data_IF_138865109435
#
_entry.id   IF_138865109435
#
_cell.length_a   1.000
_cell.length_b   1.000
_cell.length_c   1.000
_cell.angle_alpha   90.00
_cell.angle_beta   90.00
_cell.angle_gamma   90.00
#
_symmetry.space_group_name_H-M   'P 1'
#
loop_
_entity.id
_entity.type
_entity.pdbx_description
1 polymer ?
#
# COMPACT_ATOMS: atom_id res chain seq x y z
N UNK A 1 -34.67 -44.52 -3.42
CA UNK A 1 -33.35 -44.39 -4.46
C UNK A 1 -33.07 -43.01 -5.05
N UNK A 2 -32.81 -42.00 -4.84
CA UNK A 2 -32.64 -40.79 -5.37
C UNK A 2 -31.35 -40.08 -4.95
N UNK A 3 -30.52 -40.45 -6.48
CA UNK A 3 -29.36 -39.89 -6.38
C UNK A 3 -29.66 -38.37 -6.90
N UNK A 4 -28.55 -37.47 -6.17
CA UNK A 4 -29.08 -35.66 -6.00
C UNK A 4 -27.01 -35.98 -5.30
N UNK A 5 -26.24 -35.78 -6.37
CA UNK A 5 -24.98 -35.08 -5.50
C UNK A 5 -24.96 -33.88 -6.09
N UNK A 6 -25.10 -32.87 -4.50
CA UNK A 6 -24.68 -31.14 -4.80
C UNK A 6 -22.78 -31.49 -4.16
N UNK A 7 -22.08 -31.06 -5.18
CA UNK A 7 -21.25 -31.32 -5.46
C UNK A 7 -20.48 -29.71 -4.15
N UNK A 8 -19.55 -30.51 -3.38
CA UNK A 8 -19.28 -29.44 -2.42
C UNK A 8 -18.20 -29.02 -3.24
N UNK A 9 -18.89 -27.46 -3.58
CA UNK A 9 -18.05 -26.69 -3.97
C UNK A 9 -17.34 -26.42 -2.74
N UNK A 10 -15.81 -26.42 -3.38
CA UNK A 10 -14.23 -26.32 -3.60
C UNK A 10 -13.97 -25.00 -2.59
N UNK A 11 -14.43 -24.60 -1.81
CA UNK A 11 -13.64 -22.67 -1.22
C UNK A 11 -12.75 -22.58 -1.56
N UNK A 12 -12.75 -21.89 -3.17
CA UNK A 12 -11.48 -21.35 -3.45
C UNK A 12 -10.72 -20.46 -2.24
N UNK A 13 -9.41 -21.03 -2.12
CA UNK A 13 -8.20 -20.27 -1.28
C UNK A 13 -8.47 -18.95 -1.46
N UNK A 14 -8.81 -18.74 -0.34
CA UNK A 14 -7.98 -16.86 0.08
C UNK A 14 -6.70 -17.13 0.12
N UNK A 15 -6.13 -16.59 -0.29
CA UNK A 15 -4.53 -16.77 -0.63
C UNK A 15 -4.37 -15.83 0.68
N UNK A 16 -3.97 -16.37 1.75
CA UNK A 16 -3.87 -15.70 2.75
C UNK A 16 -2.28 -15.33 3.21
N UNK A 17 -2.00 -14.52 2.12
CA UNK A 17 -0.40 -14.68 1.59
C UNK A 17 -0.26 -13.28 2.83
N UNK A 18 0.28 -13.40 3.94
CA UNK A 18 0.99 -12.46 4.94
C UNK A 18 1.20 -11.17 3.45
N UNK A 19 0.63 -9.80 3.71
CA UNK A 19 0.80 -9.01 2.24
C UNK A 19 2.01 -7.87 3.46
N UNK A 20 2.94 -7.74 1.96
CA UNK A 20 4.16 -7.45 2.68
C UNK A 20 4.07 -5.93 1.28
N UNK A 21 5.43 -4.95 2.35
CA UNK A 21 5.29 -4.00 2.01
C UNK A 21 5.60 -4.17 0.20
N UNK A 22 6.48 -5.01 -0.72
CA UNK A 22 6.37 -5.06 -1.30
C UNK A 22 5.45 -5.24 -2.79
N UNK A 23 4.11 -5.95 -1.62
CA UNK A 23 2.75 -6.12 -2.24
C UNK A 23 2.47 -4.68 -2.55
N UNK A 24 2.40 -4.33 -1.61
CA UNK A 24 1.96 -2.82 -1.18
C UNK A 24 2.15 -1.95 -3.27
N UNK A 25 3.62 -2.19 -3.12
CA UNK A 25 3.89 -1.24 -4.40
C UNK A 25 3.97 -1.97 -5.09
N UNK A 26 3.66 -2.89 -5.73
CA UNK A 26 3.21 -3.94 -7.03
C UNK A 26 1.43 -3.63 -7.10
N UNK A 27 0.61 -3.81 -5.81
CA UNK A 27 -0.38 -3.17 -6.25
C UNK A 27 -0.81 -1.85 -6.89
N UNK A 28 -0.18 -0.91 -6.32
CA UNK A 28 -0.19 0.21 -6.25
C UNK A 28 0.16 0.81 -8.04
N UNK A 29 1.48 0.24 -8.33
CA UNK A 29 1.44 0.00 -9.62
C UNK A 29 0.59 -0.47 -10.12
N UNK A 30 -0.40 -1.88 -10.33
CA UNK A 30 -0.78 -2.35 -11.08
C UNK A 30 -2.64 -1.43 -11.40
N UNK A 31 -2.56 -0.48 -10.24
CA UNK A 31 -4.08 -0.22 -10.12
C UNK A 31 -3.07 1.52 -11.20
N UNK A 32 -2.43 1.75 -10.98
CA UNK A 32 -1.95 3.02 -11.98
C UNK A 32 -1.92 2.60 -13.25
N UNK A 33 -1.82 1.69 -13.89
CA UNK A 33 -1.72 1.36 -15.04
C UNK A 33 -3.26 1.67 -15.74
N UNK A 34 -3.99 0.89 -14.50
CA UNK A 34 -5.49 0.04 -15.01
C UNK A 34 -6.33 1.81 -14.46
N UNK A 35 -5.92 2.77 -14.28
CA UNK A 35 -6.35 4.46 -14.22
C UNK A 35 -6.72 5.00 -15.20
N UNK A 36 -8.08 5.68 -14.77
CA UNK A 36 -8.79 6.19 -16.12
C UNK A 36 -8.08 7.63 -16.20
N UNK A 37 -8.25 7.79 -17.40
CA UNK A 37 -7.96 9.56 -18.17
C UNK A 37 -8.67 10.37 -16.99
N UNK A 38 -8.23 11.34 -16.02
CA UNK A 38 -8.70 12.65 -15.28
C UNK A 38 -8.46 11.72 -13.56
N UNK A 39 -8.63 10.43 -13.18
CA UNK A 39 -8.79 10.44 -11.57
C UNK A 39 -7.46 10.90 -11.46
N UNK A 40 -7.39 11.73 -10.71
CA UNK A 40 -5.95 12.28 -9.89
C UNK A 40 -4.88 11.34 -8.80
N UNK A 41 -5.70 10.00 -8.48
CA UNK A 41 -4.71 9.10 -7.56
C UNK A 41 -5.58 7.76 -7.77
N UNK A 42 -4.56 6.78 -6.99
CA UNK A 42 -5.19 5.56 -6.87
C UNK A 42 -4.63 5.29 -5.70
N UNK A 43 -5.34 4.23 -4.43
CA UNK A 43 -4.69 3.84 -3.45
C UNK A 43 -4.44 2.52 -3.11
N UNK A 44 -4.01 2.28 -2.08
CA UNK A 44 -3.86 0.33 -1.34
C UNK A 44 -3.92 0.86 -0.24
N UNK A 45 -4.78 0.08 0.60
CA UNK A 45 -4.53 -0.53 2.28
C UNK A 45 -4.51 -1.88 2.26
N UNK A 46 -3.24 -2.34 3.11
CA UNK A 46 -3.48 -3.72 2.96
C UNK A 46 -3.07 -3.61 5.12
N UNK A 47 -2.89 -4.99 5.69
CA UNK A 47 -2.42 -5.41 7.05
C UNK A 47 -1.29 -5.64 6.79
N UNK A 48 -0.28 -5.65 7.62
CA UNK A 48 1.25 -6.27 8.05
C UNK A 48 1.00 -6.78 9.11
N UNK A 49 1.45 -8.29 9.20
CA UNK A 49 1.83 -8.82 10.31
C UNK A 49 3.13 -8.32 11.33
N UNK A 50 3.24 -7.60 11.07
CA UNK A 50 4.78 -6.43 11.67
C UNK A 50 4.28 -5.12 12.36
N UNK A 51 4.58 -4.89 13.80
CA UNK A 51 4.60 -3.55 14.39
C UNK A 51 5.05 -2.56 13.50
N UNK A 52 4.53 -1.21 13.99
CA UNK A 52 4.15 -0.08 13.13
C UNK A 52 5.96 0.14 12.73
N UNK A 53 6.85 0.24 13.43
CA UNK A 53 8.29 1.07 12.97
C UNK A 53 8.92 -0.48 11.98
N UNK A 54 9.00 -1.80 12.72
CA UNK A 54 9.05 -2.80 11.52
C UNK A 54 8.36 -2.39 10.03
N UNK A 55 7.51 -2.24 10.00
CA UNK A 55 6.39 -1.91 9.12
C UNK A 55 7.10 -0.30 8.36
N UNK A 56 7.05 0.71 8.72
CA UNK A 56 7.57 2.12 8.34
C UNK A 56 9.21 1.42 7.65
N UNK A 57 10.14 0.47 8.26
CA UNK A 57 10.88 0.03 7.89
C UNK A 57 11.32 -0.63 6.11
N UNK A 58 10.05 -1.68 6.34
CA UNK A 58 10.02 -2.84 4.93
C UNK A 58 9.29 -1.53 4.15
N UNK A 59 8.46 -0.81 3.79
CA UNK A 59 7.64 0.21 3.48
C UNK A 59 9.20 1.05 2.73
N UNK A 60 10.06 1.34 3.46
CA UNK A 60 11.02 2.58 3.11
C UNK A 60 12.01 1.63 2.31
N UNK A 61 12.58 0.49 2.80
CA UNK A 61 13.15 -0.32 2.03
C UNK A 61 12.86 -0.77 0.68
N UNK A 62 11.25 -0.85 0.60
CA UNK A 62 11.30 -1.33 -1.15
C UNK A 62 10.68 -0.17 -1.66
N UNK A 63 10.76 1.26 -1.29
CA UNK A 63 11.17 2.20 -1.92
C UNK A 63 12.49 2.91 -2.35
N UNK A 64 13.17 2.30 -1.43
CA UNK A 64 15.02 2.27 -1.82
C UNK A 64 15.09 1.80 -2.82
N UNK A 65 14.68 0.09 -3.30
CA UNK A 65 14.90 -0.18 -4.45
C UNK A 65 14.26 -0.02 -5.62
N UNK A 66 13.54 1.21 -5.70
CA UNK A 66 12.72 1.83 -6.95
C UNK A 66 13.41 3.31 -7.82
N UNK A 67 14.30 2.34 -8.75
CA UNK A 67 15.05 3.47 -9.55
C UNK A 67 14.53 4.86 -9.16
N UNK A 68 15.17 6.00 -9.24
CA UNK A 68 15.22 7.55 -9.16
C UNK A 68 14.03 8.34 -8.12
N UNK A 69 13.76 6.84 -7.09
CA UNK A 69 13.09 7.15 -5.81
C UNK A 69 13.65 8.09 -5.03
N UNK A 70 12.89 9.25 -4.28
CA UNK A 70 13.21 9.77 -3.56
C UNK A 70 12.20 10.70 -2.36
N UNK A 71 12.73 9.69 -0.79
CA UNK A 71 12.09 10.40 0.40
C UNK A 71 12.05 11.68 0.62
N UNK A 72 11.02 12.21 0.51
CA UNK A 72 11.08 14.16 1.03
C UNK A 72 10.75 14.17 2.56
N UNK A 73 10.05 13.56 2.84
CA UNK A 73 9.71 13.24 4.30
C UNK A 73 9.41 12.14 5.30
N UNK A 74 9.43 12.40 6.20
CA UNK A 74 9.07 10.80 7.33
C UNK A 74 8.74 11.38 8.85
N UNK A 75 7.70 10.70 9.30
CA UNK A 75 7.65 10.97 11.27
C UNK A 75 6.36 10.00 11.18
N UNK A 76 6.62 10.43 12.70
CA UNK A 76 5.16 10.37 13.23
C UNK A 76 3.83 10.93 13.04
N UNK A 77 3.00 10.64 13.12
CA UNK A 77 1.55 11.56 12.63
C UNK A 77 1.06 12.23 14.18
N UNK A 78 0.63 11.28 15.00
CA UNK A 78 0.49 11.64 16.29
C UNK A 78 1.29 11.50 17.24
N UNK A 79 1.26 12.34 18.89
CA UNK A 79 1.99 12.20 19.67
C UNK A 79 2.08 10.86 20.61
N UNK A 80 1.33 10.05 20.50
CA UNK A 80 1.54 8.74 21.21
C UNK A 80 2.36 8.04 20.58
N UNK A 81 2.57 7.84 18.96
CA UNK A 81 3.57 7.47 18.26
C UNK A 81 2.98 5.99 17.31
N UNK A 82 1.53 6.04 17.45
CA UNK A 82 0.86 4.69 17.18
C UNK A 82 0.54 5.47 15.44
N UNK A 83 1.00 6.38 14.91
CA UNK A 83 0.91 6.79 13.28
C UNK A 83 2.26 6.87 12.93
N UNK A 84 2.78 6.71 11.62
CA UNK A 84 3.61 7.13 11.30
C UNK A 84 3.30 7.79 9.53
N UNK A 85 4.17 8.17 8.87
CA UNK A 85 3.87 8.38 7.34
C UNK A 85 4.69 8.83 6.87
N UNK A 86 5.04 9.29 5.36
CA UNK A 86 6.30 9.37 4.31
C UNK A 86 5.61 9.52 3.43
N UNK A 87 6.15 10.72 2.50
CA UNK A 87 6.12 11.56 1.11
C UNK A 87 7.07 11.16 0.58
N UNK A 88 6.89 10.61 -0.63
CA UNK A 88 8.19 9.84 -1.59
C UNK A 88 7.55 10.14 -2.97
N UNK A 89 8.83 10.83 -3.74
CA UNK A 89 8.69 10.80 -5.41
C UNK A 89 8.98 9.64 -5.52
N UNK A 90 8.06 8.26 -5.78
CA UNK A 90 8.47 7.35 -6.48
C UNK A 90 8.91 7.06 -7.96
N UNK A 91 8.46 7.98 -8.92
CA UNK A 91 8.70 8.09 -10.23
C UNK A 91 8.64 10.04 -10.69
N UNK A 92 9.03 9.61 -12.00
CA UNK A 92 8.37 11.43 -12.39
C UNK A 92 7.03 11.70 -12.66
N UNK A 93 6.36 12.68 -11.77
CA UNK A 93 4.94 13.06 -12.23
C UNK A 93 4.23 12.23 -11.37
N UNK A 94 4.98 11.33 -10.03
CA UNK A 94 4.23 11.05 -9.10
C UNK A 94 4.52 11.31 -7.85
N UNK A 95 3.59 11.09 -6.96
CA UNK A 95 4.50 11.05 -5.73
C UNK A 95 3.02 10.15 -4.63
N UNK A 96 3.83 9.30 -3.67
CA UNK A 96 3.02 8.60 -2.99
C UNK A 96 3.44 9.46 -1.99
N UNK A 97 2.20 9.22 -0.90
CA UNK A 97 1.74 9.52 0.25
C UNK A 97 1.10 7.95 1.68
N UNK A 98 2.55 7.59 2.19
CA UNK A 98 1.88 6.52 2.55
C UNK A 98 2.15 7.09 4.36
N UNK A 99 0.38 5.77 4.81
CA UNK A 99 0.70 6.15 6.25
C UNK A 99 0.57 4.91 6.98
N UNK A 100 1.42 4.30 7.92
CA UNK A 100 0.88 3.65 8.91
C UNK A 100 0.06 3.51 10.00
N UNK A 101 -0.62 3.09 10.55
CA UNK A 101 -0.81 2.55 11.69
C UNK A 101 -0.81 1.36 12.68
N UNK A 102 -0.45 1.56 13.46
CA UNK A 102 -0.46 0.28 15.01
C UNK A 102 -1.93 0.14 14.66
N UNK A 103 -1.90 -1.44 14.97
CA UNK A 103 -3.01 -2.44 15.38
C UNK A 103 -2.91 -2.59 16.93
N UNK A 104 -4.14 -2.80 17.59
CA UNK A 104 -3.68 -3.39 19.02
C UNK A 104 -2.84 -4.67 19.47
N UNK A 105 -2.14 -4.37 20.40
CA UNK A 105 -0.59 -4.84 20.71
C UNK A 105 0.28 -5.27 20.17
N UNK A 106 0.63 -3.77 19.12
CA UNK A 106 1.69 -3.40 18.94
C UNK A 106 2.28 -4.78 17.63
N UNK A 107 2.06 -5.82 17.24
CA UNK A 107 1.97 -6.85 16.94
C UNK A 107 1.67 -6.55 15.68
N UNK A 108 0.90 -5.85 15.11
CA UNK A 108 0.68 -5.25 13.27
C UNK A 108 0.44 -4.04 13.33
N UNK A 109 0.26 -4.02 12.04
CA UNK A 109 -0.15 -2.60 11.21
C UNK A 109 -1.17 -2.86 10.24
N UNK A 110 -1.62 -1.72 10.32
CA UNK A 110 -2.46 -1.16 8.48
C UNK A 110 -1.50 0.07 8.18
N UNK A 111 -0.94 -0.54 6.83
CA UNK A 111 -0.94 0.36 5.40
C UNK A 111 -1.28 0.75 4.61
N UNK A 112 -0.97 1.94 4.48
CA UNK A 112 -1.85 2.61 3.35
C UNK A 112 -0.97 3.42 2.43
N UNK A 113 -1.19 3.13 1.46
CA UNK A 113 -0.48 4.16 0.11
C UNK A 113 -1.45 4.93 -1.14
N UNK A 114 -1.21 6.02 -1.27
CA UNK A 114 -1.74 6.88 -1.59
C UNK A 114 -0.93 7.33 -2.95
N UNK A 115 -0.89 6.91 -4.52
CA UNK A 115 -0.48 7.66 -5.38
C UNK A 115 -0.66 9.10 -6.20
N UNK A 116 -0.66 9.87 -6.12
CA UNK A 116 -0.92 11.27 -6.88
C UNK A 116 -0.15 11.69 -7.75
N UNK A 117 -0.68 11.76 -8.45
CA UNK A 117 -0.27 11.98 -10.23
C UNK A 117 -0.41 13.44 -10.13
N UNK A 118 0.73 14.11 -10.94
CA UNK A 118 0.57 15.29 -11.73
C UNK A 118 -0.63 15.49 -12.80
N UNK A 119 -1.41 16.31 -12.58
CA UNK A 119 -2.44 16.59 -13.60
C UNK A 119 -1.43 17.63 -14.39
N UNK A 120 -1.90 17.28 -15.54
CA UNK A 120 -1.02 18.01 -16.67
C UNK A 120 -1.38 19.32 -16.83
N UNK A 121 -1.89 20.07 -16.10
CA UNK A 121 -2.10 21.36 -16.76
C UNK A 121 -0.91 22.35 -16.00
N UNK A 122 -0.02 21.96 -16.27
CA UNK A 122 1.26 23.09 -16.14
C UNK A 122 1.40 23.09 -18.01
N UNK A 123 0.83 23.78 -18.63
CA UNK A 123 1.04 24.39 -19.81
C UNK A 123 1.34 26.07 -19.04
N UNK A 124 2.43 26.23 -20.19
CA UNK A 124 3.61 27.07 -19.77
C UNK A 124 3.13 28.59 -18.98
#
# INVERSE_FOLDING_TARGET
>A
MGRSGAGEEEAGAGDSHASTAASLLAELDRLSADREAGEGQVAVELRMDEGLVPAACSVLQVYQGVEGARLYSSGYLDLKGNAWGAIVQARSGCIDVVTIAALEEDSASTVRAVRMFATDDAED
#
